data_IF_089860852956
#
_entry.id   IF_089860852956
#
_cell.length_a   1.000
_cell.length_b   1.000
_cell.length_c   1.000
_cell.angle_alpha   90.00
_cell.angle_beta   90.00
_cell.angle_gamma   90.00
#
_symmetry.space_group_name_H-M   'P 1'
#
loop_
_entity.id
_entity.type
_entity.pdbx_description
1 polymer ?
#
# COMPACT_ATOMS: atom_id res chain seq x y z
N UNK A 1 -5.85 -26.96 74.78
CA UNK A 1 -6.68 -26.10 74.15
C UNK A 1 -5.86 -24.97 73.24
N UNK A 2 -5.65 -25.30 71.64
CA UNK A 2 -5.26 -24.60 70.79
C UNK A 2 -5.89 -23.97 70.29
N UNK A 3 -5.51 -22.71 70.44
CA UNK A 3 -6.45 -21.41 69.63
C UNK A 3 -5.69 -21.39 68.43
N UNK A 4 -6.57 -21.54 67.27
CA UNK A 4 -6.49 -21.10 65.64
C UNK A 4 -6.84 -19.18 65.62
N UNK A 5 -5.88 -18.76 65.49
CA UNK A 5 -5.70 -17.73 65.13
C UNK A 5 -6.14 -17.75 63.57
N UNK A 6 -7.01 -17.14 63.20
CA UNK A 6 -7.31 -16.54 61.94
C UNK A 6 -6.99 -15.13 61.18
N UNK A 7 -5.56 -15.43 60.24
CA UNK A 7 -5.25 -14.46 59.43
C UNK A 7 -6.22 -13.83 58.62
N UNK A 8 -6.92 -13.19 58.67
CA UNK A 8 -7.69 -12.65 57.29
C UNK A 8 -6.77 -11.88 56.87
N UNK A 9 -6.46 -12.54 55.60
CA UNK A 9 -5.57 -11.98 54.26
C UNK A 9 -6.29 -11.31 53.83
N UNK A 10 -6.31 -9.93 53.92
CA UNK A 10 -7.50 -9.33 52.54
C UNK A 10 -6.76 -9.49 51.51
N UNK A 11 -7.06 -9.81 50.50
CA UNK A 11 -7.09 -9.81 49.26
C UNK A 11 -7.04 -8.52 48.62
N UNK A 12 -6.03 -7.57 48.55
CA UNK A 12 -6.48 -6.47 47.89
C UNK A 12 -6.01 -6.59 46.36
N UNK A 13 -6.56 -7.29 46.04
CA UNK A 13 -7.47 -7.77 44.29
C UNK A 13 -7.22 -6.21 43.67
N UNK A 14 -6.00 -5.79 43.65
CA UNK A 14 -5.31 -4.43 42.65
C UNK A 14 -5.96 -4.68 41.07
N UNK A 15 -7.36 -4.47 40.93
CA UNK A 15 -8.14 -4.25 39.76
C UNK A 15 -6.62 -3.07 38.83
N UNK A 16 -5.67 -3.99 38.42
CA UNK A 16 -4.96 -3.18 37.13
C UNK A 16 -5.85 -3.29 36.42
N UNK A 17 -6.58 -2.14 36.27
CA UNK A 17 -7.08 -2.41 34.72
C UNK A 17 -6.00 -2.58 33.96
N UNK A 18 -6.03 -3.25 32.58
CA UNK A 18 -5.13 -3.14 31.73
C UNK A 18 -5.61 -1.74 30.34
N UNK A 19 -4.99 -1.15 31.40
CA UNK A 19 -5.46 -0.06 30.27
C UNK A 19 -4.60 -0.37 28.85
N UNK A 20 -5.52 -1.00 27.90
CA UNK A 20 -5.42 -1.40 26.57
C UNK A 20 -5.12 0.28 25.81
N UNK A 21 -3.65 0.10 25.61
CA UNK A 21 -3.05 1.99 25.68
C UNK A 21 -3.60 2.32 23.82
N UNK A 22 -4.97 3.03 23.75
CA UNK A 22 -5.39 3.41 23.04
C UNK A 22 -4.28 3.60 21.92
N UNK A 23 -4.65 3.40 20.36
CA UNK A 23 -3.84 3.64 18.92
C UNK A 23 -3.78 4.91 19.42
N UNK A 24 -2.19 5.54 18.99
CA UNK A 24 -2.28 6.80 18.71
C UNK A 24 -1.61 7.02 17.58
N UNK A 25 -2.19 8.36 17.11
CA UNK A 25 -1.62 8.53 15.57
C UNK A 25 -0.19 8.63 15.43
N UNK A 26 0.10 7.98 14.09
CA UNK A 26 1.38 8.40 14.06
C UNK A 26 1.45 8.07 12.53
N UNK A 27 2.83 8.91 12.03
CA UNK A 27 3.00 9.39 10.67
C UNK A 27 3.66 8.25 10.08
N UNK A 28 4.42 7.60 10.54
CA UNK A 28 4.70 6.17 9.92
C UNK A 28 3.79 5.05 9.54
N UNK A 29 2.84 4.91 10.30
CA UNK A 29 1.96 4.13 9.71
C UNK A 29 0.81 4.61 8.62
N UNK A 30 0.23 6.23 8.68
CA UNK A 30 -0.09 6.36 7.47
C UNK A 30 0.97 6.77 6.24
N UNK A 31 2.16 6.89 6.45
CA UNK A 31 2.92 6.49 5.20
C UNK A 31 2.96 5.10 4.62
N UNK A 32 2.64 4.31 5.92
CA UNK A 32 3.01 2.36 5.45
C UNK A 32 1.25 2.84 4.66
N UNK A 33 0.37 3.42 4.96
CA UNK A 33 -1.42 3.02 4.40
C UNK A 33 -1.43 3.89 2.95
N UNK A 34 -0.73 5.48 2.97
CA UNK A 34 -0.45 5.71 1.37
C UNK A 34 0.40 5.30 0.74
N UNK A 35 1.09 3.97 1.09
CA UNK A 35 1.93 3.29 0.12
C UNK A 35 1.09 2.13 -0.22
N UNK A 36 0.77 1.42 0.33
CA UNK A 36 0.17 0.33 0.58
C UNK A 36 -1.32 0.36 0.13
N UNK A 37 -2.23 1.37 0.31
CA UNK A 37 -3.96 1.49 0.31
C UNK A 37 -4.06 0.40 -0.98
N UNK A 38 -3.47 0.82 -2.09
CA UNK A 38 -4.08 0.32 -3.61
C UNK A 38 -3.85 -0.99 -3.68
N UNK A 39 -2.67 -1.61 -3.31
CA UNK A 39 -2.69 -2.97 -3.61
C UNK A 39 -3.53 -3.31 -2.60
N UNK A 40 -3.91 -2.81 -1.46
CA UNK A 40 -4.63 -3.41 -0.58
C UNK A 40 -6.16 -3.41 -1.45
N UNK A 41 -6.79 -2.89 -1.63
CA UNK A 41 -7.82 -2.32 -2.63
C UNK A 41 -8.02 -3.34 -3.64
N UNK A 42 -7.18 -3.98 -4.10
CA UNK A 42 -6.70 -4.83 -5.64
C UNK A 42 -7.12 -6.36 -4.88
N UNK A 43 -6.71 -6.56 -3.89
CA UNK A 43 -6.46 -7.73 -2.98
C UNK A 43 -7.97 -7.92 -3.01
N UNK A 44 -8.69 -6.81 -2.38
CA UNK A 44 -10.04 -6.81 -1.93
C UNK A 44 -11.12 -6.96 -3.06
N UNK A 45 -10.82 -6.89 -3.73
CA UNK A 45 -11.85 -6.86 -5.06
C UNK A 45 -11.55 -8.09 -5.82
N UNK A 46 -9.90 -9.07 -5.93
CA UNK A 46 -10.14 -10.40 -6.22
C UNK A 46 -10.34 -11.46 -5.51
N UNK A 47 -9.81 -11.02 -4.15
CA UNK A 47 -10.24 -11.84 -3.14
C UNK A 47 -10.77 -12.21 -1.64
N UNK A 48 -11.78 -10.39 -2.25
CA UNK A 48 -12.87 -10.80 -1.54
C UNK A 48 -12.55 -10.23 0.62
N UNK A 49 -11.51 -9.59 0.68
CA UNK A 49 -10.81 -9.75 2.10
C UNK A 49 -10.58 -8.06 1.96
N UNK A 50 -11.35 -7.48 3.11
CA UNK A 50 -11.55 -6.04 3.52
C UNK A 50 -10.39 -5.07 3.34
N UNK A 51 -10.59 -4.74 2.44
CA UNK A 51 -8.89 -3.63 2.28
C UNK A 51 -8.38 -3.01 4.13
N UNK A 52 -9.22 -2.76 4.36
CA UNK A 52 -8.80 -1.88 5.81
C UNK A 52 -8.27 -2.80 6.79
N UNK A 53 -8.93 -4.45 6.80
CA UNK A 53 -8.10 -5.36 7.32
C UNK A 53 -6.99 -5.70 7.10
N UNK A 54 -6.62 -6.08 5.59
CA UNK A 54 -5.33 -5.97 5.24
C UNK A 54 -4.28 -5.08 5.75
N UNK A 55 -4.89 -3.75 5.87
CA UNK A 55 -3.86 -2.63 5.56
C UNK A 55 -3.43 -2.47 7.24
N UNK A 56 -4.59 -3.15 8.17
CA UNK A 56 -4.47 -2.98 9.76
C UNK A 56 -3.36 -4.06 9.92
N UNK A 57 -3.26 -5.43 9.17
CA UNK A 57 -2.47 -6.57 9.71
C UNK A 57 -0.93 -6.29 9.00
N UNK A 58 -0.98 -5.65 7.58
CA UNK A 58 0.38 -5.72 7.01
C UNK A 58 0.92 -4.43 8.17
N UNK A 59 0.25 -3.27 8.57
CA UNK A 59 1.18 -2.04 9.65
C UNK A 59 1.62 -3.04 10.87
N UNK A 60 0.72 -3.98 11.64
CA UNK A 60 1.26 -4.61 12.40
C UNK A 60 2.09 -5.36 12.24
N UNK A 61 2.37 -6.64 11.81
CA UNK A 61 3.14 -7.66 11.79
C UNK A 61 4.56 -6.55 10.77
N UNK A 62 4.51 -6.32 10.36
CA UNK A 62 5.74 -5.75 9.39
C UNK A 62 6.07 -4.15 10.19
N UNK A 63 5.88 -3.90 11.33
CA UNK A 63 6.29 -3.13 12.10
C UNK A 63 6.40 -1.38 11.17
N UNK A 64 5.14 -1.00 10.23
CA UNK A 64 4.95 -0.44 9.08
C UNK A 64 5.99 -0.68 8.18
N UNK A 65 6.08 -1.65 7.75
CA UNK A 65 7.25 -2.03 6.47
C UNK A 65 8.98 -1.63 7.21
N UNK A 66 9.17 -1.59 8.50
CA UNK A 66 10.38 -1.60 9.28
C UNK A 66 11.12 -3.10 9.84
N UNK A 67 10.45 -4.03 9.83
CA UNK A 67 10.94 -5.50 10.31
C UNK A 67 11.76 -5.82 9.57
N UNK A 68 12.38 -6.36 10.25
CA UNK A 68 13.98 -7.55 9.51
C UNK A 68 13.64 -8.00 8.34
N UNK A 69 12.52 -9.11 9.13
CA UNK A 69 11.89 -9.85 7.95
C UNK A 69 11.29 -8.99 6.64
N UNK A 70 10.60 -8.17 6.32
CA UNK A 70 10.09 -7.27 6.24
C UNK A 70 11.12 -6.51 5.08
N UNK A 71 12.16 -5.90 5.53
CA UNK A 71 13.15 -5.46 4.65
C UNK A 71 14.11 -6.21 3.89
N UNK A 72 14.37 -7.89 4.31
CA UNK A 72 15.18 -8.28 3.60
C UNK A 72 14.47 -9.21 2.95
N UNK A 73 13.31 -9.64 2.94
CA UNK A 73 12.27 -10.47 2.18
C UNK A 73 11.12 -10.25 1.69
N UNK A 74 10.55 -8.78 1.83
CA UNK A 74 9.56 -8.32 1.34
C UNK A 74 8.11 -8.73 2.29
N UNK A 75 8.07 -9.44 3.33
CA UNK A 75 7.41 -10.13 4.18
C UNK A 75 6.57 -9.52 4.89
N UNK A 76 5.62 -9.20 4.42
CA UNK A 76 4.68 -8.00 5.37
C UNK A 76 3.63 -8.55 6.17
N UNK A 77 3.47 -10.28 6.47
CA UNK A 77 2.64 -10.20 6.83
C UNK A 77 3.27 -12.05 7.80
N UNK A 78 4.42 -12.45 8.35
CA UNK A 78 5.25 -12.92 8.67
C UNK A 78 4.67 -14.54 8.43
N UNK A 79 4.29 -14.42 7.00
CA UNK A 79 4.07 -16.30 7.04
C UNK A 79 5.06 -16.83 6.90
N UNK A 80 5.00 -18.19 7.56
CA UNK A 80 5.58 -19.02 7.57
C UNK A 80 5.86 -20.12 6.54
N UNK A 81 6.96 -20.97 6.27
CA UNK A 81 7.03 -21.32 4.97
C UNK A 81 6.12 -22.22 4.62
N UNK A 82 4.98 -23.23 6.09
CA UNK A 82 3.97 -24.35 5.37
C UNK A 82 4.62 -25.53 4.33
N UNK A 83 5.51 -25.46 3.83
CA UNK A 83 5.68 -26.36 2.58
C UNK A 83 5.87 -25.11 0.88
N UNK A 84 6.57 -23.82 1.51
CA UNK A 84 6.98 -22.78 0.51
C UNK A 84 7.85 -23.42 -0.34
N UNK A 85 7.92 -23.30 -1.59
CA UNK A 85 8.87 -23.77 -2.51
C UNK A 85 9.78 -22.70 -3.39
N UNK A 86 9.42 -21.30 -3.02
CA UNK A 86 9.65 -19.92 -3.23
C UNK A 86 10.95 -19.55 -2.27
N UNK A 87 11.34 -18.32 -2.79
CA UNK A 87 12.91 -18.40 -2.16
C UNK A 87 12.21 -18.10 -0.51
N UNK A 88 13.01 -18.43 0.74
CA UNK A 88 13.02 -18.82 1.56
C UNK A 88 13.84 -17.31 2.79
N UNK A 89 13.57 -16.73 3.76
CA UNK A 89 14.08 -16.21 4.61
C UNK A 89 14.29 -16.79 5.85
N UNK A 90 15.00 -16.72 7.06
CA UNK A 90 15.26 -17.35 8.27
C UNK A 90 15.64 -16.08 9.40
N UNK A 91 14.78 -16.48 10.22
CA UNK A 91 14.34 -15.68 10.99
C UNK A 91 14.38 -15.73 12.66
N UNK A 92 14.76 -15.52 13.66
CA UNK A 92 14.21 -15.62 14.99
C UNK A 92 12.69 -15.25 15.23
N UNK A 93 11.79 -16.30 15.96
CA UNK A 93 10.44 -15.41 16.01
C UNK A 93 10.25 -16.49 17.41
N UNK A 94 9.26 -17.34 17.20
CA UNK A 94 9.06 -17.54 18.63
C UNK A 94 9.86 -19.12 18.63
N UNK A 95 10.72 -19.31 17.31
CA UNK A 95 11.71 -20.57 17.58
C UNK A 95 12.70 -19.61 16.87
N UNK A 96 14.08 -20.04 17.03
CA UNK A 96 15.49 -19.86 16.82
C UNK A 96 15.41 -20.21 14.95
N UNK A 97 15.54 -19.82 14.17
CA UNK A 97 15.98 -20.11 12.94
C UNK A 97 14.93 -20.56 12.35
N UNK A 98 13.31 -19.92 12.21
CA UNK A 98 12.55 -20.00 11.45
C UNK A 98 12.00 -19.75 10.35
N UNK A 99 11.17 -20.80 9.66
CA UNK A 99 11.33 -20.34 8.06
C UNK A 99 10.26 -19.40 7.79
N UNK A 100 10.21 -18.26 7.08
CA UNK A 100 9.60 -17.40 6.46
C UNK A 100 9.73 -17.59 4.95
N UNK A 101 8.96 -17.63 4.39
CA UNK A 101 8.28 -16.81 2.97
C UNK A 101 9.38 -15.72 2.62
N UNK A 102 9.83 -15.78 1.63
CA UNK A 102 10.29 -14.15 0.97
C UNK A 102 10.38 -14.19 -0.27
N UNK A 103 9.69 -12.86 -0.60
CA UNK A 103 8.65 -12.49 -2.01
C UNK A 103 10.03 -11.39 -2.62
N UNK A 104 9.62 -11.06 -4.22
CA UNK A 104 10.14 -10.25 -4.73
C UNK A 104 9.93 -8.72 -4.43
N UNK A 105 8.83 -8.77 -4.33
CA UNK A 105 7.91 -7.20 -4.09
C UNK A 105 7.20 -7.18 -3.15
N UNK A 106 6.69 -6.11 -2.24
CA UNK A 106 5.93 -6.31 -1.11
C UNK A 106 4.17 -6.53 -1.83
N UNK A 107 4.37 -6.17 -3.17
CA UNK A 107 2.96 -6.88 -3.75
C UNK A 107 2.71 -8.33 -4.06
N UNK A 108 4.03 -9.37 -3.92
CA UNK A 108 3.59 -10.72 -4.16
C UNK A 108 3.45 -10.98 -2.23
N UNK A 109 3.61 -10.33 -1.47
CA UNK A 109 3.53 -10.96 -0.04
C UNK A 109 1.97 -10.38 0.31
N UNK A 110 1.61 -9.49 -0.73
CA UNK A 110 0.28 -9.18 -0.12
C UNK A 110 -0.74 -10.11 -0.69
N UNK A 111 -0.62 -10.70 -2.44
CA UNK A 111 -1.59 -11.59 -3.03
C UNK A 111 -0.97 -12.83 -2.44
N UNK A 112 0.02 -13.35 -1.50
CA UNK A 112 0.08 -14.49 -1.29
C UNK A 112 -0.33 -14.65 0.24
N UNK A 113 -0.23 -13.41 1.37
CA UNK A 113 -1.66 -13.21 2.14
C UNK A 113 -3.02 -13.51 1.63
N UNK A 114 -3.06 -12.71 0.65
CA UNK A 114 -4.80 -13.17 -0.02
C UNK A 114 -5.03 -14.54 -0.10
N UNK A 115 -4.29 -15.32 -0.68
CA UNK A 115 -4.27 -16.97 -1.31
C UNK A 115 -3.73 -17.36 -0.12
N UNK A 116 -3.41 -17.87 1.03
CA UNK A 116 -3.12 -18.06 2.19
C UNK A 116 -4.82 -18.22 3.02
N UNK A 117 -5.20 -17.04 3.21
CA UNK A 117 -6.41 -16.56 3.89
C UNK A 117 -7.79 -17.37 3.04
N UNK A 118 -7.83 -17.44 1.59
CA UNK A 118 -8.89 -17.83 0.74
C UNK A 118 -8.35 -19.45 0.69
N UNK A 119 -7.05 -19.99 0.72
CA UNK A 119 -6.88 -21.01 0.60
C UNK A 119 -7.27 -22.09 1.75
N UNK A 120 -7.06 -21.69 2.82
CA UNK A 120 -7.35 -22.20 4.03
C UNK A 120 -8.86 -21.69 4.45
N UNK A 121 -9.42 -23.52 4.95
CA UNK A 121 -10.89 -23.88 5.13
C UNK A 121 -10.74 -23.01 6.87
N UNK A 122 -9.87 -23.16 7.75
CA UNK A 122 -9.96 -22.37 9.31
C UNK A 122 -10.41 -21.48 9.07
N UNK A 123 -10.28 -20.70 7.82
CA UNK A 123 -10.70 -18.52 7.10
C UNK A 123 -12.03 -18.99 6.71
N UNK A 124 -12.53 -19.82 6.29
CA UNK A 124 -13.66 -19.82 5.33
C UNK A 124 -15.00 -18.84 5.72
N UNK A 125 -15.39 -19.28 7.09
CA UNK A 125 -15.97 -18.46 7.94
C UNK A 125 -16.30 -16.77 7.77
N UNK A 126 -14.94 -16.64 7.11
CA UNK A 126 -14.98 -15.05 7.42
C UNK A 126 -15.51 -14.71 5.51
N UNK A 127 -15.59 -15.28 4.82
CA UNK A 127 -16.15 -14.94 3.59
C UNK A 127 -17.61 -14.77 3.51
N UNK A 128 -18.65 -15.29 4.81
CA UNK A 128 -19.55 -14.85 4.85
C UNK A 128 -19.66 -13.71 5.10
N UNK A 129 -19.14 -12.91 5.83
CA UNK A 129 -19.21 -11.37 6.32
C UNK A 129 -19.38 -10.09 5.21
N UNK A 130 -19.39 -9.37 4.66
CA UNK A 130 -19.64 -8.30 4.45
C UNK A 130 -18.20 -7.36 4.38
N UNK A 131 -17.56 -7.08 3.18
CA UNK A 131 -16.67 -6.26 3.33
C UNK A 131 -16.49 -5.40 4.08
N UNK A 132 -17.66 -4.28 4.16
CA UNK A 132 -17.71 -3.24 5.53
C UNK A 132 -18.12 -3.82 6.72
N UNK A 133 -17.70 -5.19 6.88
CA UNK A 133 -17.72 -5.35 8.56
C UNK A 133 -16.58 -6.06 8.75
N UNK A 134 -15.90 -5.15 8.66
CA UNK A 134 -14.29 -5.28 9.45
C UNK A 134 -13.97 -5.25 10.81
N UNK A 135 -14.64 -5.26 11.45
CA UNK A 135 -14.82 -5.63 13.06
C UNK A 135 -15.33 -7.03 13.23
N UNK A 136 -16.43 -7.56 12.55
CA UNK A 136 -16.30 -8.71 12.06
C UNK A 136 -15.48 -9.92 11.52
N UNK A 137 -14.74 -9.28 10.62
CA UNK A 137 -13.59 -9.55 10.25
C UNK A 137 -12.35 -9.45 11.18
N UNK A 138 -12.09 -8.72 11.95
CA UNK A 138 -11.22 -8.71 12.68
C UNK A 138 -11.09 -9.67 14.37
N UNK A 139 -12.16 -9.90 14.54
CA UNK A 139 -13.26 -10.92 16.12
C UNK A 139 -12.56 -12.10 15.02
N UNK A 140 -13.43 -12.29 13.66
CA UNK A 140 -13.35 -13.67 12.92
C UNK A 140 -11.79 -13.97 12.63
N UNK A 141 -10.56 -13.15 12.62
CA UNK A 141 -9.18 -13.26 12.52
C UNK A 141 -8.73 -13.92 13.97
N UNK A 142 -8.95 -13.58 14.75
CA UNK A 142 -8.41 -13.89 15.94
C UNK A 142 -9.84 -15.06 16.69
N UNK A 143 -10.71 -15.24 16.43
CA UNK A 143 -11.58 -16.21 16.25
C UNK A 143 -10.80 -18.01 15.47
N UNK A 144 -10.27 -17.98 14.70
CA UNK A 144 -9.33 -18.95 13.29
C UNK A 144 -7.94 -18.75 14.01
N UNK A 145 -7.86 -18.12 15.02
CA UNK A 145 -6.38 -17.91 15.38
C UNK A 145 -4.96 -17.59 14.65
N UNK A 146 -5.70 -16.90 13.97
CA UNK A 146 -4.54 -15.61 12.57
C UNK A 146 -3.32 -15.42 13.58
N UNK A 147 -3.75 -14.70 14.98
CA UNK A 147 -2.35 -14.34 16.02
C UNK A 147 -3.20 -14.96 17.46
N UNK A 148 -2.06 -15.39 17.92
CA UNK A 148 -1.88 -15.77 19.67
C UNK A 148 -2.56 -14.58 20.43
N UNK A 149 -1.90 -13.54 20.18
CA UNK A 149 -2.25 -12.16 21.39
C UNK A 149 -3.97 -12.28 21.36
N UNK A 150 -4.31 -11.66 22.81
CA UNK A 150 -5.56 -11.78 22.79
C UNK A 150 -6.24 -10.25 22.72
N UNK A 151 -5.24 -9.11 22.91
CA UNK A 151 -5.87 -8.24 22.19
C UNK A 151 -6.20 -7.54 20.55
N UNK A 152 -5.27 -8.57 19.66
CA UNK A 152 -5.45 -8.65 18.24
C UNK A 152 -6.71 -8.08 17.85
N UNK A 153 -7.60 -8.48 18.03
CA UNK A 153 -8.99 -7.96 17.48
C UNK A 153 -9.13 -6.44 17.44
N UNK A 154 -8.98 -6.42 18.62
CA UNK A 154 -8.92 -5.15 19.32
C UNK A 154 -8.32 -3.71 18.28
N UNK A 155 -6.83 -4.09 18.38
CA UNK A 155 -5.33 -3.96 17.82
C UNK A 155 -6.18 -3.20 16.30
N UNK A 156 -6.59 -4.17 15.63
CA UNK A 156 -7.15 -3.97 14.71
C UNK A 156 -7.88 -3.27 14.18
N UNK A 157 -9.17 -3.26 14.76
CA UNK A 157 -10.75 -2.52 14.89
C UNK A 157 -9.74 -0.77 15.54
N UNK A 158 -9.24 -0.54 16.24
CA UNK A 158 -8.55 0.59 17.21
C UNK A 158 -7.61 1.71 15.67
N UNK A 159 -6.74 0.58 14.81
CA UNK A 159 -5.92 0.86 14.03
C UNK A 159 -7.00 1.36 12.99
N UNK A 160 -7.99 0.83 12.70
CA UNK A 160 -9.15 1.02 10.99
C UNK A 160 -9.67 1.67 11.44
N UNK A 161 -9.94 2.29 12.55
CA UNK A 161 -10.87 3.53 13.08
C UNK A 161 -10.15 4.79 13.12
N UNK A 162 -9.07 4.60 13.48
CA UNK A 162 -7.97 6.03 13.76
C UNK A 162 -7.80 6.53 12.69
N UNK A 163 -7.27 5.27 11.57
CA UNK A 163 -6.52 6.02 10.34
C UNK A 163 -7.76 6.04 9.14
N UNK A 164 -9.15 5.66 9.48
CA UNK A 164 -10.25 5.66 9.25
C UNK A 164 -9.93 4.77 7.60
N UNK A 165 -9.40 3.66 7.42
CA UNK A 165 -8.80 2.20 6.86
C UNK A 165 -10.62 1.90 6.37
N UNK A 166 -11.66 1.64 7.13
CA UNK A 166 -12.64 1.62 6.53
C UNK A 166 -13.50 2.08 4.95
N UNK A 167 -12.99 3.17 5.12
CA UNK A 167 -13.45 4.34 3.55
C UNK A 167 -12.90 3.20 2.53
N UNK A 168 -11.76 2.18 2.63
CA UNK A 168 -11.33 1.67 1.31
C UNK A 168 -11.92 0.49 1.18
N UNK A 169 -13.20 0.03 1.97
CA UNK A 169 -13.63 -1.46 2.15
C UNK A 169 -14.90 -1.20 1.06
N UNK A 170 -15.43 -0.19 0.35
CA UNK A 170 -16.47 0.52 -0.33
C UNK A 170 -16.02 0.45 -1.46
N UNK A 171 -16.68 -0.48 -2.26
CA UNK A 171 -16.24 -0.59 -3.95
C UNK A 171 -16.91 0.06 -4.58
N UNK A 172 -17.73 1.37 -4.17
CA UNK A 172 -17.98 2.00 -5.16
C UNK A 172 -17.25 3.14 -4.89
N UNK A 173 -16.36 3.46 -4.11
CA UNK A 173 -15.24 4.28 -3.89
C UNK A 173 -14.17 3.55 -4.62
N UNK A 174 -14.27 2.51 -5.40
CA UNK A 174 -12.67 2.23 -6.06
C UNK A 174 -13.28 2.68 -7.53
N UNK A 175 -12.39 3.30 -8.19
CA UNK A 175 -12.72 4.24 -9.47
C UNK A 175 -13.15 3.18 -10.37
N UNK A 176 -13.86 3.63 -11.24
CA UNK A 176 -14.23 2.55 -12.27
C UNK A 176 -13.14 2.09 -13.20
N UNK A 177 -12.16 2.60 -13.29
CA UNK A 177 -10.77 2.41 -14.40
C UNK A 177 -10.02 1.57 -13.41
N UNK A 178 -10.40 1.18 -11.87
CA UNK A 178 -9.25 0.09 -10.93
C UNK A 178 -9.87 -0.96 -10.92
N UNK A 179 -11.28 -1.15 -11.17
CA UNK A 179 -12.54 -2.28 -11.46
C UNK A 179 -11.94 -2.99 -12.25
N UNK A 180 -12.22 -2.22 -14.00
CA UNK A 180 -11.63 -2.87 -15.12
C UNK A 180 -10.13 -3.25 -15.33
N UNK A 181 -9.08 -2.80 -14.59
CA UNK A 181 -7.63 -3.25 -14.63
C UNK A 181 -7.92 -4.40 -14.02
N UNK A 182 -8.54 -5.08 -12.65
CA UNK A 182 -8.78 -5.93 -11.92
C UNK A 182 -9.68 -7.48 -12.66
N UNK A 183 -10.69 -6.58 -13.93
CA UNK A 183 -11.50 -8.05 -14.46
C UNK A 183 -10.61 -8.55 -15.54
N UNK A 184 -9.39 -7.28 -16.09
CA UNK A 184 -9.15 -7.91 -17.44
C UNK A 184 -7.85 -8.65 -17.24
N UNK A 185 -6.94 -8.91 -16.34
CA UNK A 185 -6.21 -9.50 -15.74
C UNK A 185 -6.12 -10.88 -15.06
N UNK A 186 -5.60 -11.72 -15.66
CA UNK A 186 -5.15 -12.99 -15.34
C UNK A 186 -3.55 -13.08 -15.26
N UNK A 187 -2.89 -11.99 -15.38
CA UNK A 187 -1.17 -11.57 -15.26
C UNK A 187 -0.96 -10.57 -13.89
N UNK A 188 0.03 -10.61 -14.40
CA UNK A 188 0.98 -9.62 -12.86
C UNK A 188 0.44 -7.92 -13.31
N UNK A 189 -0.39 -7.81 -11.98
CA UNK A 189 -1.40 -6.68 -12.52
C UNK A 189 -0.14 -5.71 -11.57
N UNK A 190 0.11 -4.49 -12.13
CA UNK A 190 0.67 -3.40 -12.28
C UNK A 190 0.09 -2.58 -11.69
N UNK A 191 0.72 -1.90 -10.28
CA UNK A 191 0.12 -0.95 -9.14
C UNK A 191 -0.05 0.37 -10.01
N UNK A 192 -1.58 0.94 -10.85
CA UNK A 192 -2.00 2.33 -10.44
C UNK A 192 -1.68 2.86 -9.15
N UNK A 193 -1.45 4.15 -9.56
CA UNK A 193 -0.99 5.09 -8.42
C UNK A 193 -1.97 6.43 -9.08
N UNK A 194 -2.79 7.43 -8.28
CA UNK A 194 -3.42 8.61 -8.22
C UNK A 194 -2.75 9.63 -7.98
N UNK A 195 -2.63 10.83 -9.46
CA UNK A 195 -2.42 12.20 -8.70
C UNK A 195 -2.95 13.04 -9.77
N UNK A 196 -2.77 14.31 -9.41
CA UNK A 196 -3.41 15.47 -10.22
C UNK A 196 -4.70 15.09 -10.79
N UNK A 197 -5.39 14.14 -10.01
CA UNK A 197 -7.04 14.09 -10.99
C UNK A 197 -6.58 13.28 -12.38
N UNK A 198 -5.37 12.10 -12.24
CA UNK A 198 -5.01 11.25 -13.26
C UNK A 198 -4.11 10.26 -12.39
N UNK A 199 -4.60 8.97 -13.86
CA UNK A 199 -3.14 7.73 -13.42
C UNK A 199 -2.09 7.59 -13.72
N UNK A 200 -1.30 7.29 -12.86
CA UNK A 200 0.15 6.61 -13.40
C UNK A 200 0.71 5.26 -13.41
N UNK A 201 1.58 4.39 -13.28
CA UNK A 201 2.14 3.51 -12.96
C UNK A 201 3.56 3.80 -13.19
N UNK A 202 4.89 3.20 -12.11
CA UNK A 202 5.84 3.09 -12.38
C UNK A 202 6.75 2.15 -13.12
N UNK A 203 7.16 2.22 -13.96
CA UNK A 203 8.42 1.29 -14.83
C UNK A 203 9.25 0.47 -14.19
N UNK A 204 9.07 -0.87 -14.07
CA UNK A 204 10.39 -1.95 -13.74
C UNK A 204 11.37 -2.12 -14.87
N UNK A 205 12.49 -2.21 -14.43
CA UNK A 205 13.44 -3.15 -15.03
C UNK A 205 12.92 -3.34 -16.08
N UNK A 206 13.28 -2.86 -17.52
CA UNK A 206 12.91 -3.86 -18.62
C UNK A 206 11.37 -3.53 -19.04
N UNK A 207 10.96 -2.71 -18.87
CA UNK A 207 9.66 -2.05 -19.08
C UNK A 207 9.72 -1.21 -20.24
N UNK A 208 8.71 -1.43 -21.29
CA UNK A 208 8.45 -0.50 -22.52
C UNK A 208 7.01 0.52 -22.48
N UNK A 209 6.56 1.03 -23.32
CA UNK A 209 5.18 1.55 -23.20
C UNK A 209 4.49 0.18 -23.67
N UNK A 210 4.79 -0.84 -24.93
CA UNK A 210 4.56 -1.63 -25.43
C UNK A 210 3.81 -3.19 -24.13
N UNK A 211 5.24 -3.38 -23.19
CA UNK A 211 4.81 -3.95 -21.96
C UNK A 211 3.61 -3.18 -20.91
N UNK A 212 3.71 -2.20 -20.63
CA UNK A 212 2.77 -1.03 -19.57
C UNK A 212 1.29 -1.31 -20.55
N UNK A 213 1.61 -1.01 -22.12
CA UNK A 213 0.09 -0.96 -22.74
C UNK A 213 -0.58 -2.08 -22.64
N UNK A 214 -0.29 -3.68 -22.26
CA UNK A 214 -0.74 -4.56 -22.11
C UNK A 214 -0.94 -4.79 -20.71
N UNK A 215 -0.15 -4.33 -20.33
CA UNK A 215 -0.42 -4.42 -18.53
C UNK A 215 -1.89 -3.59 -18.18
N UNK A 216 -2.01 -2.74 -18.60
CA UNK A 216 -3.02 -1.49 -18.42
C UNK A 216 -4.23 -1.03 -19.41
N UNK A 217 -4.21 -2.26 -20.37
CA UNK A 217 -5.18 -1.96 -21.91
C UNK A 217 -5.18 -0.47 -22.01
N UNK A 218 -3.69 -0.33 -22.32
CA UNK A 218 -4.22 1.01 -22.66
C UNK A 218 -3.02 1.07 -23.94
N UNK A 219 -3.62 1.62 -25.47
CA UNK A 219 -2.90 1.09 -26.73
C UNK A 219 -1.04 2.06 -26.17
N UNK A 220 -0.48 1.50 -26.40
CA UNK A 220 0.88 2.01 -26.27
C UNK A 220 1.70 3.06 -27.02
N UNK A 221 1.02 3.17 -27.88
CA UNK A 221 1.08 4.71 -28.86
C UNK A 221 0.16 5.74 -28.45
N UNK A 222 -0.52 5.81 -27.69
CA UNK A 222 -1.53 6.43 -26.28
C UNK A 222 -0.85 6.71 -25.55
N UNK A 223 -0.16 5.64 -24.86
CA UNK A 223 0.91 5.75 -23.44
C UNK A 223 1.93 6.92 -23.78
N UNK A 224 2.94 6.51 -25.14
CA UNK A 224 3.80 7.40 -25.61
C UNK A 224 3.49 9.00 -25.77
N UNK A 225 1.90 8.64 -26.36
CA UNK A 225 1.61 10.28 -26.13
C UNK A 225 1.42 11.19 -25.00
N UNK A 226 0.85 10.48 -24.01
CA UNK A 226 0.69 11.12 -22.74
C UNK A 226 1.75 11.26 -21.96
N UNK A 227 2.13 10.74 -22.15
CA UNK A 227 3.81 11.10 -21.74
C UNK A 227 4.47 11.83 -22.78
N UNK A 228 4.42 12.31 -23.65
CA UNK A 228 4.94 12.98 -24.28
C UNK A 228 6.47 12.81 -24.56
N UNK A 229 6.58 11.34 -24.91
CA UNK A 229 7.24 10.61 -25.45
C UNK A 229 6.91 10.10 -26.86
N UNK A 230 8.03 9.42 -27.38
CA UNK A 230 8.45 8.24 -28.71
C UNK A 230 7.99 6.87 -28.26
N UNK A 231 7.39 6.43 -28.67
CA UNK A 231 6.46 4.88 -28.89
C UNK A 231 7.65 3.31 -28.41
N UNK A 232 9.10 4.33 -28.88
CA UNK A 232 10.11 3.13 -29.21
C UNK A 232 11.14 3.48 -27.84
N UNK A 233 10.70 4.74 -27.07
CA UNK A 233 11.58 5.04 -25.91
C UNK A 233 12.09 3.90 -25.12
N UNK A 234 13.01 4.09 -24.52
CA UNK A 234 13.91 2.94 -23.76
C UNK A 234 12.96 3.90 -22.29
N UNK A 235 12.11 3.10 -21.33
CA UNK A 235 11.93 3.22 -19.90
C UNK A 235 13.01 3.14 -19.03
N UNK A 236 13.35 4.18 -18.35
CA UNK A 236 13.64 3.52 -16.66
C UNK A 236 12.90 3.29 -15.65
N UNK A 237 13.99 2.17 -14.69
CA UNK A 237 13.24 2.05 -13.98
C UNK A 237 12.92 3.30 -12.60
N UNK A 238 11.73 2.98 -11.85
CA UNK A 238 11.38 4.03 -11.24
C UNK A 238 10.33 5.13 -12.49
N UNK A 239 10.73 5.05 -13.63
CA UNK A 239 10.26 6.49 -14.12
C UNK A 239 8.51 6.06 -14.11
N UNK A 240 7.41 7.57 -13.61
CA UNK A 240 6.15 7.55 -13.95
C UNK A 240 6.19 7.63 -15.39
N UNK A 241 4.63 6.38 -15.82
CA UNK A 241 4.48 6.24 -16.67
C UNK A 241 2.81 6.68 -16.85
N UNK A 242 2.65 8.21 -17.09
CA UNK A 242 0.49 8.94 -17.25
C UNK A 242 0.00 7.61 -18.29
N UNK A 243 -0.95 6.82 -17.88
CA UNK A 243 -1.99 6.44 -18.26
C UNK A 243 -3.15 7.45 -19.06
N UNK A 244 -3.35 8.68 -18.96
CA UNK A 244 -3.74 9.09 -19.37
C UNK A 244 -3.31 10.91 -19.60
N UNK A 245 -4.08 11.22 -20.31
CA UNK A 245 -3.02 12.44 -20.90
C UNK A 245 -3.16 13.37 -19.61
N UNK A 246 -1.74 14.44 -19.17
CA UNK A 246 -1.76 15.13 -18.18
C UNK A 246 -2.13 16.53 -17.94
N UNK A 247 -2.68 16.92 -17.00
CA UNK A 247 -2.96 18.16 -16.93
C UNK A 247 -2.56 19.37 -17.51
N UNK A 248 -3.28 20.34 -17.36
CA UNK A 248 -2.37 21.33 -17.82
C UNK A 248 -2.37 22.23 -17.35
N UNK A 249 -2.02 22.28 -15.17
CA UNK A 249 -1.45 22.63 -14.03
C UNK A 249 -1.55 21.93 -12.95
N UNK A 250 -0.34 21.80 -12.10
CA UNK A 250 -0.42 21.34 -10.85
C UNK A 250 -2.12 21.31 -9.98
N UNK A 251 -2.15 20.60 -8.95
CA UNK A 251 -3.70 19.91 -7.82
C UNK A 251 -3.42 21.78 -7.26
N UNK A 252 -4.63 21.70 -7.36
CA UNK A 252 -4.76 23.12 -6.53
C UNK A 252 -4.19 23.27 -5.28
N UNK A 253 -3.99 22.44 -4.30
CA UNK A 253 -2.97 22.47 -3.27
C UNK A 253 -1.62 23.38 -3.42
N UNK A 254 -1.40 23.00 -4.97
CA UNK A 254 0.16 23.33 -5.57
C UNK A 254 -0.33 25.18 -6.18
N UNK A 255 -1.23 25.83 -6.04
CA UNK A 255 -1.19 27.13 -5.91
C UNK A 255 -0.14 27.80 -5.28
N UNK A 256 0.35 29.06 -5.49
CA UNK A 256 1.23 29.54 -4.85
C UNK A 256 2.42 28.92 -4.56
N UNK A 257 2.55 27.89 -4.43
CA UNK A 257 3.97 27.05 -4.34
C UNK A 257 5.14 26.96 -5.64
N UNK A 258 6.01 27.26 -4.96
CA UNK A 258 7.56 27.36 -5.84
C UNK A 258 8.24 25.97 -5.93
N UNK A 259 8.60 25.01 -7.21
CA UNK A 259 9.55 24.05 -6.81
C UNK A 259 10.42 25.16 -7.43
N UNK A 260 11.71 24.25 -6.51
CA UNK A 260 13.10 24.78 -6.94
C UNK A 260 14.05 23.73 -7.75
N UNK A 261 14.00 23.78 -8.83
CA UNK A 261 14.49 23.03 -9.69
C UNK A 261 16.07 22.44 -8.90
N UNK A 262 16.12 20.84 -8.86
CA UNK A 262 17.10 19.88 -7.98
C UNK A 262 18.37 19.30 -8.95
N UNK A 263 19.37 18.99 -8.75
CA UNK A 263 20.40 18.51 -9.42
C UNK A 263 19.86 17.06 -10.21
N UNK A 264 20.03 17.48 -11.55
CA UNK A 264 19.58 15.79 -12.29
C UNK A 264 17.60 16.24 -13.05
N UNK A 265 17.32 17.20 -12.17
CA UNK A 265 16.03 17.41 -12.90
C UNK A 265 15.93 18.32 -14.30
N UNK A 266 15.01 17.93 -14.95
CA UNK A 266 15.03 19.05 -16.46
C UNK A 266 13.38 18.99 -16.41
N UNK A 267 13.31 19.93 -17.33
CA UNK A 267 11.63 20.67 -17.45
C UNK A 267 10.55 19.24 -17.79
N UNK A 268 11.47 18.10 -18.21
CA UNK A 268 10.26 17.29 -18.51
C UNK A 268 9.83 15.93 -17.41
N UNK A 269 11.37 16.01 -16.49
CA UNK A 269 10.89 15.19 -15.38
C UNK A 269 10.12 15.77 -14.61
N UNK A 270 10.41 17.07 -13.99
CA UNK A 270 9.46 17.88 -13.39
C UNK A 270 8.21 17.77 -14.27
N UNK A 271 7.90 17.90 -15.08
CA UNK A 271 6.52 17.90 -15.70
C UNK A 271 5.96 16.46 -15.48
N UNK A 272 6.73 16.10 -15.59
CA UNK A 272 6.25 13.86 -15.31
C UNK A 272 6.04 14.06 -13.57
N UNK A 273 6.80 14.71 -12.87
CA UNK A 273 6.30 14.63 -11.30
C UNK A 273 5.17 15.14 -10.69
N UNK A 274 4.98 16.41 -11.56
CA UNK A 274 3.85 17.16 -11.39
C UNK A 274 1.98 16.51 -12.32
N UNK A 275 2.47 15.79 -12.87
CA UNK A 275 1.20 15.53 -14.23
C UNK A 275 0.81 16.69 -14.76
N UNK A 276 1.59 17.47 -14.86
CA UNK A 276 1.36 18.42 -16.19
C UNK A 276 2.23 18.58 -17.83
N UNK A 277 1.52 19.06 -18.04
CA UNK A 277 1.77 19.15 -19.78
C UNK A 277 3.64 19.49 -19.97
N UNK A 278 4.11 19.43 -20.28
CA UNK A 278 5.43 19.94 -20.59
C UNK A 278 4.93 21.74 -21.24
N UNK A 279 4.14 21.48 -22.04
CA UNK A 279 4.49 22.79 -22.80
C UNK A 279 3.90 23.45 -21.94
N UNK A 280 2.66 22.89 -20.92
CA UNK A 280 1.87 24.04 -19.71
C UNK A 280 2.85 24.42 -19.33
N UNK A 281 3.73 23.35 -18.58
CA UNK A 281 5.02 23.93 -17.40
C UNK A 281 5.33 25.17 -17.96
N UNK A 282 6.04 24.94 -19.39
CA UNK A 282 6.56 26.17 -20.10
C UNK A 282 5.91 27.41 -19.90
N UNK A 283 4.69 26.85 -20.31
CA UNK A 283 4.32 28.57 -20.49
C UNK A 283 3.48 29.43 -19.31
N UNK A 284 3.40 28.38 -18.04
CA UNK A 284 2.74 28.95 -16.71
C UNK A 284 4.39 29.64 -16.49
N UNK A 285 5.38 29.43 -16.64
CA UNK A 285 6.64 30.20 -16.23
C UNK A 285 6.82 30.95 -17.36
N UNK A 286 6.10 31.24 -18.08
CA UNK A 286 6.65 32.53 -19.34
C UNK A 286 8.41 32.07 -20.30
N UNK A 287 8.61 30.62 -20.35
CA UNK A 287 9.87 30.02 -21.19
C UNK A 287 9.43 29.63 -22.34
N UNK A 288 10.48 29.71 -23.16
CA UNK A 288 10.57 29.37 -24.57
C UNK A 288 11.03 27.46 -24.09
N UNK A 289 10.51 26.60 -25.35
CA UNK A 289 10.37 25.24 -25.15
C UNK A 289 11.80 24.48 -25.23
N UNK A 290 12.64 25.91 -25.84
CA UNK A 290 14.53 25.73 -25.90
C UNK A 290 14.95 25.97 -24.74
N UNK A 291 14.31 26.82 -23.60
CA UNK A 291 14.99 27.07 -22.44
C UNK A 291 15.67 26.28 -21.68
N UNK A 292 16.66 26.04 -21.35
CA UNK A 292 17.21 25.14 -20.29
C UNK A 292 17.42 26.09 -18.98
N UNK A 293 16.59 25.31 -18.44
CA UNK A 293 16.72 25.17 -16.51
C UNK A 293 17.96 25.08 -15.88
N UNK A 294 18.21 25.83 -14.70
CA UNK A 294 19.20 25.44 -14.08
C UNK A 294 19.35 25.29 -12.19
N UNK A 295 19.69 24.29 -11.41
CA UNK A 295 19.77 24.28 -10.04
C UNK A 295 19.67 25.95 -9.45
N UNK A 296 18.43 25.26 -8.35
CA UNK A 296 17.29 26.55 -8.10
C UNK A 296 17.03 27.46 -8.49
N UNK A 297 16.67 27.23 -9.82
CA UNK A 297 15.48 27.80 -10.42
C UNK A 297 14.34 27.62 -10.14
N UNK A 298 13.33 28.26 -10.15
CA UNK A 298 12.04 28.76 -9.52
C UNK A 298 11.11 28.81 -10.44
N UNK A 299 10.47 27.45 -10.20
CA UNK A 299 9.14 26.53 -11.36
C UNK A 299 7.66 27.48 -10.58
N UNK A 300 7.44 28.12 -11.53
CA UNK A 300 5.45 27.80 -11.16
C UNK A 300 4.91 26.91 -11.34
N UNK A 301 3.72 25.93 -10.55
CA UNK A 301 3.03 24.92 -11.19
C UNK A 301 2.08 25.08 -11.83
N UNK A 302 1.63 26.09 -11.31
CA UNK A 302 -0.14 26.52 -11.24
C UNK A 302 -0.39 27.80 -11.58
#
# INVERSE_FOLDING_TARGET
MKRYLFLLLSLFFALLGSNAQRAVWNQRFQDYFDTYKDVAIEQMLKYRIPASITLAQGVLESGAGRSELTRKANNHFGIKCHGWTGRKSYHDDDELGECFRAYNSAYESYQDHSVFLTSSKRYSSLFSLKLTDYKGWARGLKACGYATSPTYATRLIEIIELYKLYRYDNEHHVDKYQLEQVRHQGGVLRQVHEFNNNYYVVAHKGDTFRSIGADVDVSYRKLAKFNERDKNDVLEEGEMVWLQKKRRKAPKEYKGLIHLVENGESMYSISQKYGIRLKNLYKINHLDPDFTIRVGYQLRLR
#
